data_IF_667251845719
#
_entry.id   IF_667251845719
#
_cell.length_a   1.000
_cell.length_b   1.000
_cell.length_c   1.000
_cell.angle_alpha   90.00
_cell.angle_beta   90.00
_cell.angle_gamma   90.00
#
_symmetry.space_group_name_H-M   'P 1'
#
loop_
_entity.id
_entity.type
_entity.pdbx_description
1 polymer ?
#
# COMPACT_ATOMS: atom_id res chain seq x y z
N UNK A 1 19.28 12.26 -27.03
CA UNK A 1 20.32 12.04 -25.87
C UNK A 1 20.98 11.31 -25.04
N UNK A 2 20.33 10.13 -24.61
CA UNK A 2 21.01 8.86 -23.44
C UNK A 2 21.71 8.11 -24.65
N UNK A 3 20.75 7.31 -25.62
CA UNK A 3 21.84 7.20 -26.78
C UNK A 3 23.19 7.59 -27.35
N UNK A 4 23.46 9.21 -27.53
CA UNK A 4 24.52 9.58 -27.85
C UNK A 4 25.52 9.45 -26.47
N UNK A 5 25.16 9.70 -25.75
CA UNK A 5 26.02 9.70 -24.61
C UNK A 5 26.55 8.30 -23.70
N UNK A 6 26.71 7.10 -24.90
CA UNK A 6 25.89 5.63 -24.46
C UNK A 6 25.74 5.68 -23.03
N UNK A 7 24.17 6.00 -22.79
CA UNK A 7 23.71 5.62 -21.44
C UNK A 7 22.27 4.99 -21.70
N UNK A 8 21.87 3.72 -20.76
CA UNK A 8 21.08 2.70 -20.93
C UNK A 8 19.50 3.46 -20.88
N UNK A 9 18.23 2.95 -21.15
CA UNK A 9 17.26 3.65 -20.78
C UNK A 9 17.06 3.57 -19.26
N UNK A 10 16.16 4.36 -18.83
CA UNK A 10 15.29 4.14 -17.48
C UNK A 10 15.22 2.97 -16.98
N UNK A 11 15.18 2.58 -15.26
CA UNK A 11 15.46 0.84 -15.71
C UNK A 11 13.56 0.74 -14.87
N UNK A 12 13.19 1.93 -14.40
CA UNK A 12 11.66 1.99 -14.17
C UNK A 12 11.11 3.77 -14.41
N UNK A 13 10.06 4.16 -14.66
CA UNK A 13 9.15 4.84 -14.85
C UNK A 13 8.10 5.48 -14.13
N UNK A 14 7.56 6.43 -13.65
CA UNK A 14 6.21 6.75 -13.01
C UNK A 14 5.90 7.65 -13.42
N UNK A 15 4.50 8.47 -13.87
CA UNK A 15 4.02 9.17 -14.31
C UNK A 15 2.60 9.01 -13.72
N UNK A 16 2.70 9.80 -12.64
CA UNK A 16 0.64 10.29 -11.93
C UNK A 16 0.34 11.62 -12.04
N UNK A 17 -0.69 11.48 -12.89
CA UNK A 17 -1.28 13.47 -12.53
C UNK A 17 -2.14 13.13 -11.16
N UNK A 18 -2.00 14.10 -10.84
CA UNK A 18 -2.37 14.14 -9.14
C UNK A 18 -3.84 15.10 -9.20
N UNK A 19 -5.02 14.78 -8.54
CA UNK A 19 -6.16 15.77 -9.11
C UNK A 19 -7.44 15.37 -10.39
N UNK A 20 -6.34 14.09 -11.24
CA UNK A 20 -7.17 13.40 -11.91
C UNK A 20 -7.46 11.67 -11.95
N UNK A 21 -7.57 11.54 -10.66
CA UNK A 21 -7.57 10.39 -9.83
C UNK A 21 -7.09 9.21 -10.77
N UNK A 22 -6.02 9.09 -10.94
CA UNK A 22 -4.76 8.11 -11.60
C UNK A 22 -4.25 7.38 -10.43
N UNK A 23 -4.40 7.88 -9.36
CA UNK A 23 -4.44 6.67 -8.32
C UNK A 23 -5.38 5.87 -8.00
N UNK A 24 -6.82 6.30 -8.13
CA UNK A 24 -7.78 5.17 -8.00
C UNK A 24 -7.78 4.40 -9.01
N UNK A 25 -6.87 4.15 -10.37
CA UNK A 25 -6.91 3.53 -11.78
C UNK A 25 -8.19 2.91 -12.13
N UNK A 26 -8.55 2.01 -12.35
CA UNK A 26 -10.52 1.38 -13.23
C UNK A 26 -11.17 2.27 -11.92
N UNK A 27 -10.86 2.25 -10.76
CA UNK A 27 -12.40 3.12 -10.13
C UNK A 27 -12.35 4.33 -9.84
N UNK A 28 -11.64 5.31 -11.08
CA UNK A 28 -11.79 6.64 -11.03
C UNK A 28 -13.04 6.92 -11.56
N UNK A 29 -13.54 8.01 -11.04
CA UNK A 29 -14.92 8.90 -11.27
C UNK A 29 -14.76 10.42 -11.83
N UNK A 30 -13.47 11.00 -11.90
CA UNK A 30 -13.59 12.23 -12.06
C UNK A 30 -14.08 12.56 -13.44
N UNK A 31 -15.13 13.38 -13.06
CA UNK A 31 -15.28 14.28 -14.80
C UNK A 31 -14.48 16.03 -15.04
N UNK A 32 -13.65 16.21 -14.65
CA UNK A 32 -13.41 17.51 -14.69
C UNK A 32 -12.62 17.86 -13.99
N UNK A 33 -11.14 17.74 -14.65
CA UNK A 33 -9.75 18.34 -13.44
C UNK A 33 -9.32 20.23 -14.30
N UNK A 34 -9.81 20.69 -13.56
CA UNK A 34 -9.02 22.34 -13.46
C UNK A 34 -7.55 22.38 -13.07
N UNK A 35 -7.33 21.83 -12.45
CA UNK A 35 -5.80 22.26 -11.87
C UNK A 35 -5.20 20.75 -11.48
N UNK A 36 -4.23 20.42 -11.84
CA UNK A 36 -3.77 19.19 -11.95
C UNK A 36 -2.00 18.98 -11.37
N UNK A 37 -1.84 17.89 -10.38
CA UNK A 37 0.34 17.74 -10.14
C UNK A 37 0.60 17.05 -11.22
N UNK A 38 1.44 17.21 -11.92
CA UNK A 38 2.54 15.84 -12.50
C UNK A 38 2.92 15.36 -11.54
N UNK A 39 2.84 14.49 -11.07
CA UNK A 39 4.17 13.57 -10.25
C UNK A 39 5.23 12.35 -11.38
N UNK A 40 6.62 12.85 -11.43
CA UNK A 40 6.98 12.21 -12.52
C UNK A 40 8.06 11.80 -11.33
N UNK A 41 8.66 10.51 -11.81
CA UNK A 41 9.55 9.83 -10.96
C UNK A 41 10.59 8.60 -11.95
N UNK A 42 11.62 8.49 -11.42
CA UNK A 42 12.35 7.61 -12.47
C UNK A 42 13.10 7.15 -11.59
N UNK A 43 13.89 6.26 -12.26
CA UNK A 43 15.39 4.87 -11.52
C UNK A 43 15.98 4.74 -12.46
N UNK A 44 17.39 4.80 -12.76
CA UNK A 44 18.45 4.52 -13.04
C UNK A 44 19.56 3.99 -12.74
N UNK A 45 20.19 3.10 -13.06
CA UNK A 45 21.71 2.47 -12.82
C UNK A 45 22.79 3.11 -12.17
N UNK A 46 22.57 4.40 -13.20
CA UNK A 46 24.19 5.33 -13.08
C UNK A 46 23.49 6.70 -12.85
N UNK A 47 23.62 7.81 -12.04
CA UNK A 47 23.70 8.87 -11.36
C UNK A 47 23.34 9.85 -12.29
N UNK A 48 24.44 9.58 -13.90
CA UNK A 48 24.50 10.93 -14.28
C UNK A 48 22.92 10.94 -15.42
N UNK A 49 22.72 9.87 -15.28
CA UNK A 49 21.33 9.87 -16.20
C UNK A 49 20.17 10.79 -15.43
N UNK A 50 20.22 10.34 -14.62
CA UNK A 50 19.17 10.81 -13.56
C UNK A 50 19.58 12.44 -13.24
N UNK A 51 21.08 12.98 -13.36
CA UNK A 51 20.98 14.07 -13.49
C UNK A 51 20.78 14.97 -14.68
N UNK A 52 20.69 14.18 -15.91
CA UNK A 52 20.48 14.53 -16.78
C UNK A 52 19.19 14.81 -17.14
N UNK A 53 18.00 13.73 -16.61
CA UNK A 53 16.48 14.19 -16.52
C UNK A 53 16.30 15.33 -15.40
N UNK A 54 16.80 15.52 -14.41
CA UNK A 54 16.56 16.64 -13.21
C UNK A 54 17.13 18.22 -14.29
N UNK A 55 18.36 18.21 -14.79
CA UNK A 55 18.14 19.37 -15.87
C UNK A 55 17.22 19.91 -16.19
N UNK A 56 16.37 18.72 -17.19
CA UNK A 56 15.68 18.99 -18.10
C UNK A 56 14.02 20.17 -17.31
N UNK A 57 13.69 19.11 -16.21
CA UNK A 57 12.93 19.90 -15.45
C UNK A 57 12.46 21.23 -15.08
N UNK A 58 13.65 22.28 -15.21
CA UNK A 58 13.89 23.91 -15.12
C UNK A 58 13.18 24.16 -15.83
N UNK A 59 13.82 23.88 -16.79
CA UNK A 59 13.65 24.34 -18.90
C UNK A 59 11.88 23.90 -18.84
N UNK A 60 11.45 22.93 -18.65
CA UNK A 60 9.59 22.77 -18.30
C UNK A 60 9.35 23.92 -17.89
N UNK A 61 9.23 24.05 -17.04
CA UNK A 61 8.53 25.35 -16.46
C UNK A 61 8.37 26.97 -16.97
N UNK A 62 9.45 26.95 -17.72
CA UNK A 62 9.43 28.35 -18.81
C UNK A 62 8.56 28.12 -20.64
N UNK A 63 9.04 27.12 -20.53
CA UNK A 63 9.45 26.85 -22.18
C UNK A 63 8.43 25.54 -22.77
N UNK A 64 7.80 24.91 -21.77
CA UNK A 64 7.07 23.52 -22.29
C UNK A 64 5.19 24.47 -22.17
N UNK A 65 4.30 23.21 -21.94
CA UNK A 65 3.17 23.66 -22.23
C UNK A 65 2.28 24.52 -22.01
N UNK A 66 1.61 25.73 -22.22
CA UNK A 66 0.80 27.06 -22.06
C UNK A 66 -0.43 26.44 -20.90
N UNK A 67 -0.65 26.80 -19.71
CA UNK A 67 -1.02 26.75 -18.78
C UNK A 67 -0.46 26.21 -17.35
N UNK A 68 0.86 25.87 -17.27
CA UNK A 68 2.01 25.42 -16.42
C UNK A 68 2.35 26.46 -15.60
N UNK A 69 1.34 26.51 -14.04
CA UNK A 69 1.29 27.24 -13.11
C UNK A 69 2.89 27.56 -12.31
N UNK A 70 3.66 26.61 -12.33
CA UNK A 70 4.72 26.15 -10.79
C UNK A 70 5.42 24.97 -11.23
N UNK A 71 6.44 24.84 -11.04
CA UNK A 71 7.29 23.42 -10.49
C UNK A 71 7.61 23.54 -8.69
N UNK A 72 6.94 21.92 -8.50
CA UNK A 72 6.67 22.20 -6.76
C UNK A 72 8.33 21.60 -6.65
N UNK A 73 8.55 21.78 -5.34
CA UNK A 73 9.95 21.56 -5.08
C UNK A 73 11.21 21.37 -5.79
N UNK A 74 11.10 22.45 -6.82
CA UNK A 74 11.78 22.49 -7.96
C UNK A 74 12.80 21.25 -8.36
N UNK A 75 14.67 22.02 -8.91
CA UNK A 75 15.21 20.34 -9.48
C UNK A 75 14.93 19.44 -8.55
N UNK A 76 14.71 18.06 -8.83
CA UNK A 76 14.94 17.14 -7.87
C UNK A 76 16.33 16.36 -8.16
N UNK A 77 16.74 16.17 -6.84
CA UNK A 77 17.97 15.91 -6.33
C UNK A 77 17.84 14.38 -6.29
N UNK A 78 19.11 13.90 -7.19
CA UNK A 78 19.22 12.57 -7.44
C UNK A 78 19.70 11.80 -6.05
N UNK A 79 19.13 10.84 -5.62
CA UNK A 79 19.38 10.14 -4.51
C UNK A 79 19.64 8.35 -5.00
N UNK A 80 20.54 7.90 -3.84
CA UNK A 80 20.68 6.17 -4.12
C UNK A 80 19.30 5.46 -3.35
N UNK A 81 18.53 4.53 -4.33
CA UNK A 81 17.94 3.64 -3.56
C UNK A 81 18.71 2.01 -2.75
N UNK A 82 18.29 2.47 -1.30
CA UNK A 82 19.22 1.52 -0.01
C UNK A 82 17.67 0.52 0.05
N UNK A 83 17.36 -0.18 -0.59
CA UNK A 83 16.65 -1.30 -0.44
C UNK A 83 16.93 -2.47 1.11
N UNK A 84 16.22 -2.45 1.87
CA UNK A 84 16.60 -3.66 2.83
C UNK A 84 16.69 -4.77 2.32
N UNK A 85 17.52 -5.96 2.33
CA UNK A 85 17.23 -7.32 2.29
C UNK A 85 17.08 -8.04 3.66
N UNK A 86 15.81 -8.74 4.13
CA UNK A 86 15.56 -9.17 4.99
C UNK A 86 15.64 -10.72 5.01
N UNK A 87 16.34 -11.36 5.81
CA UNK A 87 16.91 -12.64 5.74
C UNK A 87 16.81 -13.61 6.85
N UNK A 88 16.37 -14.82 7.01
CA UNK A 88 16.36 -15.69 8.49
C UNK A 88 17.92 -16.19 8.89
N UNK A 89 18.56 -15.80 10.19
CA UNK A 89 19.57 -16.84 10.38
C UNK A 89 19.12 -17.10 11.52
N UNK A 90 19.98 -18.39 11.77
CA UNK A 90 19.58 -19.11 12.89
C UNK A 90 20.31 -18.85 13.92
N UNK A 91 19.36 -18.44 15.15
CA UNK A 91 19.85 -18.13 16.19
C UNK A 91 20.82 -18.83 17.07
N UNK A 92 20.16 -20.70 16.84
CA UNK A 92 21.86 -21.14 17.32
C UNK A 92 23.30 -20.99 16.67
N UNK A 93 23.36 -20.53 16.20
CA UNK A 93 24.57 -19.41 15.31
C UNK A 93 25.26 -18.40 15.70
N UNK A 94 24.18 -17.11 16.27
CA UNK A 94 24.14 -16.13 17.53
C UNK A 94 24.84 -16.46 18.63
N UNK A 95 25.96 -16.05 19.32
CA UNK A 95 26.52 -15.75 19.96
C UNK A 95 26.03 -14.43 20.53
N UNK A 96 25.09 -14.06 22.07
CA UNK A 96 25.04 -12.96 22.63
C UNK A 96 25.94 -12.13 23.47
N UNK A 97 27.11 -11.42 23.55
CA UNK A 97 28.18 -11.20 24.33
C UNK A 97 27.67 -9.91 25.40
N UNK A 98 27.08 -9.81 26.95
CA UNK A 98 26.43 -8.47 27.39
C UNK A 98 27.85 -8.04 27.85
N UNK A 99 27.99 -6.77 27.49
CA UNK A 99 29.24 -6.12 28.53
C UNK A 99 28.51 -4.70 29.43
N UNK A 100 28.92 -4.93 30.59
CA UNK A 100 28.71 -3.38 31.07
C UNK A 100 30.24 -3.11 32.15
N UNK A 101 30.04 -1.48 31.78
CA UNK A 101 31.39 -1.08 31.94
C UNK A 101 32.58 -1.46 31.87
N UNK A 102 32.39 -2.01 30.06
CA UNK A 102 33.40 -2.99 29.47
C UNK A 102 34.19 -4.12 30.04
N UNK A 103 33.60 -4.36 31.40
CA UNK A 103 33.77 -6.38 31.43
C UNK A 103 32.48 -7.05 30.74
N UNK A 104 32.57 -8.37 30.37
CA UNK A 104 31.34 -9.53 29.72
C UNK A 104 31.21 -9.55 31.13
N UNK A 105 29.97 -9.30 31.30
CA UNK A 105 28.80 -9.99 32.71
C UNK A 105 28.36 -10.96 32.03
N UNK A 106 27.61 -11.62 30.91
CA UNK A 106 26.97 -12.44 30.29
C UNK A 106 27.13 -13.47 28.89
N UNK A 107 27.14 -14.20 28.12
CA UNK A 107 27.23 -14.60 27.31
C UNK A 107 26.07 -15.48 26.71
N UNK A 108 25.10 -15.32 25.82
CA UNK A 108 23.60 -15.99 25.78
C UNK A 108 23.89 -16.57 24.47
N UNK A 109 23.54 -18.03 24.48
CA UNK A 109 23.61 -18.30 23.02
C UNK A 109 22.14 -19.42 23.41
N UNK A 110 21.17 -19.23 22.25
CA UNK A 110 20.15 -20.48 21.91
C UNK A 110 20.83 -21.57 21.77
N UNK A 111 20.25 -22.52 22.80
CA UNK A 111 20.84 -23.88 22.39
C UNK A 111 19.53 -24.57 21.94
N UNK A 112 18.81 -24.82 20.93
CA UNK A 112 17.61 -25.15 20.92
C UNK A 112 17.42 -24.82 19.32
N UNK A 113 16.77 -26.22 18.74
CA UNK A 113 16.24 -26.34 17.27
C UNK A 113 14.98 -24.61 16.78
N UNK A 114 14.81 -23.97 15.99
CA UNK A 114 14.26 -23.27 16.31
C UNK A 114 12.60 -24.16 15.86
N UNK A 115 12.29 -24.34 17.10
CA UNK A 115 10.98 -25.39 17.19
C UNK A 115 10.19 -23.91 17.02
N UNK A 116 9.01 -24.08 15.50
CA UNK A 116 8.23 -23.48 15.19
C UNK A 116 7.43 -22.63 16.90
N UNK A 117 6.99 -22.15 17.27
CA UNK A 117 6.46 -22.09 18.27
C UNK A 117 4.97 -22.55 18.07
N UNK A 118 4.17 -22.84 18.57
CA UNK A 118 2.96 -23.57 17.32
C UNK A 118 2.30 -22.10 17.58
N UNK A 119 2.38 -21.21 16.28
CA UNK A 119 1.85 -20.15 16.07
C UNK A 119 0.48 -20.25 15.67
N UNK A 120 -1.05 -20.10 16.82
CA UNK A 120 -2.19 -20.14 16.52
C UNK A 120 -1.98 -20.00 14.96
N UNK A 121 -3.08 -21.09 14.08
CA UNK A 121 -2.92 -20.70 12.45
C UNK A 121 -3.79 -19.11 12.28
N UNK A 122 -2.69 -18.82 11.97
CA UNK A 122 -3.35 -17.40 11.29
C UNK A 122 -4.48 -17.60 11.01
N UNK A 123 -5.99 -16.58 11.48
CA UNK A 123 -7.22 -16.19 10.81
C UNK A 123 -7.44 -15.57 10.02
N UNK A 124 -6.42 -16.45 8.75
CA UNK A 124 -6.45 -16.08 7.21
C UNK A 124 -7.51 -16.94 6.58
N UNK A 125 -8.49 -18.01 6.73
CA UNK A 125 -9.29 -18.57 6.86
C UNK A 125 -10.54 -17.49 7.24
N UNK A 126 -11.07 -17.13 5.64
CA UNK A 126 -12.26 -16.53 5.50
C UNK A 126 -13.01 -16.83 6.25
N UNK A 127 -13.37 -16.83 7.50
CA UNK A 127 -14.78 -17.54 7.80
C UNK A 127 -15.98 -17.63 7.57
N UNK A 128 -16.60 -18.67 7.29
CA UNK A 128 -17.60 -18.82 6.55
C UNK A 128 -18.90 -17.49 7.45
N UNK A 129 -18.94 -17.04 6.03
CA UNK A 129 -20.33 -15.78 5.72
C UNK A 129 -21.22 -16.26 6.44
N UNK A 130 -21.85 -15.86 7.43
CA UNK A 130 -23.50 -15.38 8.20
C UNK A 130 -24.03 -15.71 6.73
N UNK A 131 -24.95 -16.94 6.34
CA UNK A 131 -25.22 -16.99 5.25
C UNK A 131 -27.16 -16.32 5.49
N UNK A 132 -27.30 -16.28 6.17
CA UNK A 132 -29.04 -15.81 7.38
C UNK A 132 -29.13 -14.57 6.86
N UNK A 133 -27.81 -13.34 6.35
CA UNK A 133 -28.23 -11.89 6.53
C UNK A 133 -28.80 -11.43 5.48
N UNK A 134 -29.73 -10.90 5.99
CA UNK A 134 -30.86 -9.96 4.77
C UNK A 134 -30.23 -9.17 3.99
N UNK A 135 -30.84 -9.49 2.40
CA UNK A 135 -30.30 -8.75 1.00
C UNK A 135 -31.46 -7.85 1.11
N UNK A 136 -31.10 -6.81 -0.17
CA UNK A 136 -31.89 -5.27 -0.05
C UNK A 136 -31.69 -5.01 -1.60
N UNK A 137 -31.90 -3.57 -1.97
CA UNK A 137 -31.71 -3.03 -3.03
C UNK A 137 -30.75 -1.63 -2.39
N UNK A 138 -30.17 -1.54 -1.30
CA UNK A 138 -29.40 -0.45 -0.84
C UNK A 138 -28.04 -1.10 -1.45
N UNK A 139 -27.05 0.04 -1.63
CA UNK A 139 -25.76 0.24 -1.80
C UNK A 139 -25.06 0.92 -0.79
N UNK A 140 -24.41 1.18 -0.02
CA UNK A 140 -23.51 1.89 0.43
C UNK A 140 -21.99 2.24 0.32
N UNK A 141 -21.61 3.36 0.46
CA UNK A 141 -20.16 3.21 -0.13
C UNK A 141 -19.33 3.28 1.45
N UNK A 142 -18.31 2.32 1.75
CA UNK A 142 -17.65 1.88 2.83
C UNK A 142 -17.33 2.70 3.85
N UNK A 143 -17.32 4.44 3.64
CA UNK A 143 -17.03 5.70 4.77
C UNK A 143 -18.69 5.16 5.50
N UNK A 144 -19.54 4.83 4.55
CA UNK A 144 -20.82 4.86 5.43
C UNK A 144 -20.97 4.17 6.12
N UNK A 145 -20.31 2.84 6.35
CA UNK A 145 -20.65 1.69 7.43
C UNK A 145 -19.12 1.14 8.14
N UNK A 146 -17.98 1.75 8.23
CA UNK A 146 -16.72 1.94 8.00
C UNK A 146 -15.74 2.94 8.49
N UNK A 147 -14.63 2.65 9.59
CA UNK A 147 -13.74 3.55 9.79
C UNK A 147 -12.53 2.74 8.87
N UNK A 148 -11.61 3.05 8.65
CA UNK A 148 -10.31 2.78 8.01
C UNK A 148 -8.71 3.22 8.28
N UNK A 149 -7.68 2.46 8.24
CA UNK A 149 -6.48 3.14 8.60
C UNK A 149 -5.68 2.48 7.45
N UNK A 150 -5.09 2.70 6.81
CA UNK A 150 -3.91 1.94 6.53
C UNK A 150 -2.21 2.20 6.72
N UNK A 151 -1.42 1.52 6.67
CA UNK A 151 0.15 1.59 6.52
C UNK A 151 0.85 0.49 5.58
N UNK A 152 1.94 0.62 5.71
CA UNK A 152 3.10 0.14 5.06
C UNK A 152 3.59 -0.83 5.87
N UNK A 153 3.78 -2.36 5.52
CA UNK A 153 4.36 -3.51 5.90
C UNK A 153 5.84 -3.68 4.66
N UNK A 154 6.83 -3.04 4.56
CA UNK A 154 7.32 -3.07 3.68
C UNK A 154 7.19 -3.01 2.47
N UNK A 155 7.36 -3.71 1.24
CA UNK A 155 6.61 -3.48 -0.48
C UNK A 155 5.27 -3.84 0.03
N UNK A 156 4.53 -4.29 0.90
CA UNK A 156 3.12 -4.74 1.10
C UNK A 156 2.48 -3.14 2.06
N UNK A 157 1.19 -3.25 1.66
CA UNK A 157 0.49 -2.43 2.49
C UNK A 157 -0.28 -3.47 3.87
N UNK A 158 -1.24 -2.70 5.12
CA UNK A 158 -1.77 -3.14 5.35
C UNK A 158 -3.41 -2.40 5.92
N UNK A 159 -4.53 -2.89 5.46
CA UNK A 159 -5.65 -1.81 5.54
C UNK A 159 -6.28 -2.66 6.60
N UNK A 160 -7.07 -1.80 8.00
CA UNK A 160 -7.59 -1.86 9.19
C UNK A 160 -8.95 -0.88 8.72
N UNK A 161 -9.84 -2.17 8.72
CA UNK A 161 -11.09 -1.21 8.72
C UNK A 161 -12.42 -1.70 9.92
N UNK A 162 -12.66 -1.08 10.67
CA UNK A 162 -13.35 -1.00 11.61
C UNK A 162 -15.08 -0.73 11.57
N UNK A 163 -16.10 -1.48 11.67
CA UNK A 163 -17.40 -1.43 11.48
C UNK A 163 -17.87 -0.19 12.35
N UNK A 164 -18.08 0.83 12.25
CA UNK A 164 -18.78 2.00 12.49
C UNK A 164 -20.15 1.87 13.82
N UNK A 165 -21.00 0.33 13.30
CA UNK A 165 -21.27 0.01 14.27
C UNK A 165 -21.28 -1.79 14.64
N UNK A 166 -21.70 -2.21 15.49
CA UNK A 166 -21.70 -3.68 15.40
C UNK A 166 -22.50 -4.44 14.72
N UNK A 167 -23.55 -4.21 14.72
CA UNK A 167 -24.78 -4.26 13.51
C UNK A 167 -24.41 -4.60 11.93
N UNK A 168 -23.20 -3.52 11.43
CA UNK A 168 -22.53 -3.79 10.09
C UNK A 168 -21.89 -4.48 9.97
N UNK A 169 -21.42 -5.17 11.06
CA UNK A 169 -20.35 -6.12 11.08
C UNK A 169 -20.16 -7.53 10.60
N UNK A 170 -21.02 -8.18 10.25
CA UNK A 170 -21.66 -9.34 9.67
C UNK A 170 -21.96 -8.84 8.12
N UNK A 171 -22.16 -7.68 7.51
CA UNK A 171 -22.27 -6.98 6.50
C UNK A 171 -21.15 -7.03 6.16
N UNK A 172 -20.14 -6.31 6.93
CA UNK A 172 -18.64 -6.05 6.22
C UNK A 172 -17.92 -7.51 5.70
N UNK A 173 -18.28 -8.43 6.91
CA UNK A 173 -17.62 -10.08 7.06
C UNK A 173 -18.00 -10.61 5.50
N UNK A 174 -19.26 -10.28 4.86
CA UNK A 174 -19.74 -10.81 4.00
C UNK A 174 -19.47 -10.73 2.98
N UNK A 175 -19.74 -9.01 2.60
CA UNK A 175 -19.57 -8.48 1.40
C UNK A 175 -17.98 -8.10 0.95
N UNK A 176 -16.91 -7.67 2.17
CA UNK A 176 -15.74 -7.27 1.90
C UNK A 176 -15.18 -8.19 2.06
N UNK A 177 -14.68 -9.17 1.01
CA UNK A 177 -13.65 -10.37 1.04
C UNK A 177 -12.63 -10.13 0.42
N UNK A 178 -11.39 -10.68 0.48
CA UNK A 178 -10.22 -10.48 -0.03
C UNK A 178 -10.29 -10.44 -1.02
N UNK A 179 -11.07 -11.12 -2.01
CA UNK A 179 -11.17 -11.19 -3.89
C UNK A 179 -11.83 -9.24 -3.93
N UNK A 180 -12.54 -8.70 -3.50
CA UNK A 180 -13.14 -7.41 -3.69
C UNK A 180 -12.32 -6.39 -3.86
N UNK A 181 -11.42 -6.69 -2.47
CA UNK A 181 -9.90 -6.40 -1.90
C UNK A 181 -9.08 -6.10 -3.19
N UNK A 182 -8.55 -6.98 -3.58
CA UNK A 182 -8.07 -7.52 -4.37
C UNK A 182 -7.88 -6.71 -5.96
N UNK A 183 -9.86 -7.09 -6.37
CA UNK A 183 -10.25 -6.58 -7.22
C UNK A 183 -9.69 -4.91 -7.84
N UNK A 184 -10.86 -4.16 -6.36
CA UNK A 184 -10.36 -2.87 -5.99
C UNK A 184 -9.31 -1.72 -6.31
N UNK A 185 -7.59 -2.85 -5.60
CA UNK A 185 -6.42 -2.27 -5.84
C UNK A 185 -5.74 -3.33 -7.01
N UNK A 186 -6.25 -4.09 -7.80
CA UNK A 186 -5.32 -4.82 -8.63
C UNK A 186 -4.39 -3.73 -9.58
N UNK A 187 -4.22 -2.64 -10.06
CA UNK A 187 -3.98 -1.86 -10.51
C UNK A 187 -2.72 -1.18 -9.69
N UNK A 188 -2.72 -1.51 -8.27
CA UNK A 188 -1.40 -1.46 -7.23
C UNK A 188 -1.07 -2.36 -6.74
N UNK A 189 -1.44 -3.69 -7.04
CA UNK A 189 -0.65 -5.11 -7.35
C UNK A 189 0.68 -5.50 -8.48
N UNK A 190 1.44 -5.70 -7.62
CA UNK A 190 2.33 -6.80 -8.43
C UNK A 190 1.63 -7.50 -9.67
N UNK A 191 2.13 -7.14 -10.87
CA UNK A 191 1.43 -8.31 -11.78
C UNK A 191 1.98 -9.61 -11.42
N UNK A 192 1.36 -10.90 -11.29
CA UNK A 192 1.69 -12.28 -11.03
C UNK A 192 1.81 -12.89 -9.90
N UNK A 193 1.60 -11.66 -9.24
CA UNK A 193 1.26 -12.15 -7.49
C UNK A 193 -0.34 -12.94 -7.66
N UNK A 194 -0.27 -14.33 -6.84
CA UNK A 194 -1.36 -14.91 -6.79
C UNK A 194 -2.17 -14.75 -5.47
N UNK A 195 -3.40 -14.39 -4.93
CA UNK A 195 -3.81 -14.21 -4.20
C UNK A 195 -3.17 -13.16 -3.05
N UNK A 196 -3.18 -12.08 -4.00
CA UNK A 196 -1.87 -10.89 -3.14
C UNK A 196 -2.84 -10.50 -2.37
N UNK A 197 -4.52 -10.50 -1.78
CA UNK A 197 -4.48 -10.00 -0.45
C UNK A 197 -5.20 -10.84 0.35
N UNK A 198 -4.93 -10.72 1.54
CA UNK A 198 -4.96 -11.60 2.94
C UNK A 198 -6.03 -10.78 3.60
N UNK A 199 -7.07 -11.42 4.54
CA UNK A 199 -7.87 -10.73 4.92
C UNK A 199 -8.01 -11.74 6.42
N UNK A 200 -8.04 -10.72 7.46
CA UNK A 200 -8.08 -11.61 8.94
C UNK A 200 -9.05 -10.50 9.50
N UNK A 201 -9.59 -11.78 9.93
CA UNK A 201 -11.13 -11.31 11.33
C UNK A 201 -10.78 -10.60 12.57
N UNK A 202 -11.22 -9.55 12.92
CA UNK A 202 -10.77 -9.39 14.48
C UNK A 202 -12.19 -8.98 14.96
N UNK A 203 -12.37 -10.31 15.56
CA UNK A 203 -13.95 -9.98 15.66
C UNK A 203 -14.38 -9.26 17.13
N UNK A 204 -13.30 -9.04 18.40
CA UNK A 204 -13.74 -8.64 19.30
C UNK A 204 -13.51 -6.69 18.88
N UNK A 205 -13.28 -6.41 18.36
CA UNK A 205 -13.43 -4.69 17.82
C UNK A 205 -14.40 -4.86 16.47
N UNK A 206 -15.32 -5.92 15.98
CA UNK A 206 -15.85 -5.67 14.26
C UNK A 206 -14.85 -5.33 13.60
N UNK A 207 -13.62 -5.79 13.22
CA UNK A 207 -13.00 -5.23 12.58
C UNK A 207 -12.53 -6.50 11.70
N UNK A 208 -11.74 -6.15 10.32
CA UNK A 208 -11.34 -6.62 9.83
C UNK A 208 -9.57 -6.02 9.06
N UNK A 209 -8.70 -6.67 8.92
CA UNK A 209 -7.38 -6.54 8.28
C UNK A 209 -6.99 -6.78 7.43
N UNK A 210 -6.72 -6.08 5.98
CA UNK A 210 -6.29 -6.97 4.90
C UNK A 210 -4.78 -6.42 4.35
N UNK A 211 -3.84 -7.88 4.05
CA UNK A 211 -2.81 -7.49 4.00
C UNK A 211 -2.64 -7.42 2.18
N UNK A 212 -1.94 -6.29 1.42
CA UNK A 212 -1.94 -6.42 0.02
C UNK A 212 -0.13 -6.92 -0.07
N UNK A 213 -0.17 -7.93 -0.54
CA UNK A 213 1.69 -7.71 -0.84
C UNK A 213 1.51 -7.40 -2.44
N UNK A 214 3.03 -6.62 -2.20
CA UNK A 214 3.86 -6.24 -2.74
C UNK A 214 2.80 -5.30 -4.01
N UNK A 215 1.97 -4.70 -3.18
CA UNK A 215 1.31 -3.23 -3.56
C UNK A 215 2.25 -1.73 -3.13
N UNK A 216 3.07 -1.89 -3.08
CA UNK A 216 3.91 0.01 -2.75
C UNK A 216 4.79 0.06 -4.09
N UNK A 217 5.22 -0.79 -4.86
CA UNK A 217 5.91 -0.96 -5.78
C UNK A 217 7.27 -0.45 -5.72
N UNK A 218 7.94 -1.16 -4.73
CA UNK A 218 8.98 -1.52 -3.56
C UNK A 218 9.19 -0.86 -2.28
N UNK A 219 8.14 -0.48 -2.25
CA UNK A 219 7.60 0.10 -0.52
C UNK A 219 8.27 1.68 -0.65
N UNK A 220 8.36 2.02 0.77
CA UNK A 220 8.74 3.36 1.23
C UNK A 220 9.77 4.15 0.74
N UNK A 221 10.84 2.88 0.73
CA UNK A 221 12.41 3.26 0.13
C UNK A 221 12.57 3.32 -0.95
N UNK A 222 12.13 2.33 -2.48
CA UNK A 222 12.01 2.40 -3.44
C UNK A 222 11.05 2.73 -4.44
N UNK A 223 9.42 2.76 -4.26
CA UNK A 223 8.42 3.25 -4.75
C UNK A 223 8.98 4.80 -5.49
N UNK A 224 8.31 4.77 -6.81
CA UNK A 224 8.46 5.85 -7.57
C UNK A 224 7.00 6.99 -7.47
N UNK A 225 5.93 6.30 -6.74
CA UNK A 225 4.87 6.49 -6.89
C UNK A 225 4.69 7.44 -5.77
N UNK A 226 3.36 8.41 -5.56
CA UNK A 226 3.28 9.67 -4.70
C UNK A 226 2.97 8.99 -3.30
N UNK A 227 2.23 7.82 -2.81
CA UNK A 227 2.02 7.39 -1.85
C UNK A 227 2.80 6.37 -1.80
N UNK A 228 3.81 5.96 -1.36
CA UNK A 228 4.81 4.61 -1.07
C UNK A 228 5.10 4.14 -0.12
N UNK A 229 3.70 4.82 1.21
CA UNK A 229 3.71 3.74 2.11
C UNK A 229 2.36 3.78 2.65
N UNK A 230 1.51 3.56 1.37
CA UNK A 230 -0.19 3.35 0.93
C UNK A 230 -0.93 4.06 2.53
N UNK A 231 -0.36 5.10 2.85
CA UNK A 231 -1.11 5.94 3.53
C UNK A 231 -2.89 6.61 2.79
N UNK A 232 -2.49 6.71 1.73
CA UNK A 232 -4.12 6.78 0.96
C UNK A 232 -5.18 5.56 1.05
N UNK A 233 -4.90 4.30 0.69
CA UNK A 233 -4.85 3.14 0.80
C UNK A 233 -6.49 3.15 1.75
N UNK A 234 -6.42 3.35 2.98
CA UNK A 234 -7.43 3.27 3.70
C UNK A 234 -8.31 4.67 3.63
N UNK A 235 -7.99 5.42 2.91
CA UNK A 235 -9.52 6.43 1.93
C UNK A 235 -9.49 5.89 0.77
N UNK A 236 -8.89 5.45 -0.08
CA UNK A 236 -9.49 4.89 -1.43
C UNK A 236 -10.40 3.53 -0.87
N UNK A 237 -10.17 3.13 -0.40
CA UNK A 237 -11.53 1.67 0.05
C UNK A 237 -12.54 2.15 0.46
N UNK A 238 -12.48 3.41 1.39
CA UNK A 238 -13.53 3.78 2.12
C UNK A 238 -14.99 4.40 0.72
N UNK A 239 -14.44 4.45 -0.13
CA UNK A 239 -14.84 5.05 -1.66
C UNK A 239 -15.52 3.87 -2.40
N UNK A 240 -15.21 2.63 -1.84
CA UNK A 240 -15.54 1.37 -2.60
C UNK A 240 -17.25 1.03 -1.99
N UNK A 241 -17.97 0.59 -2.94
CA UNK A 241 -19.33 0.67 -2.47
C UNK A 241 -20.22 -0.87 -3.01
N UNK A 242 -20.04 -1.05 -1.47
CA UNK A 242 -21.15 -2.74 -1.28
C UNK A 242 -22.55 -2.41 -1.78
N UNK A 243 -23.14 -3.18 -2.47
CA UNK A 243 -24.40 -3.76 -3.19
C UNK A 243 -25.19 -4.80 -2.82
N UNK A 244 -26.47 -4.87 -2.59
CA UNK A 244 -26.88 -6.23 -2.09
C UNK A 244 -27.26 -5.85 -0.18
N UNK A 245 -27.43 -4.77 -0.18
CA UNK A 245 -27.30 -4.76 1.37
C UNK A 245 -28.63 -4.25 1.58
N UNK A 246 -29.34 -4.79 2.58
CA UNK A 246 -30.76 -3.99 3.59
C UNK A 246 -30.79 -2.80 3.92
N UNK A 247 -31.97 -1.77 4.24
CA UNK A 247 -31.78 -0.44 4.81
C UNK A 247 -30.72 -0.70 6.56
N UNK A 248 -29.36 -0.46 6.13
CA UNK A 248 -28.62 -0.92 7.49
C UNK A 248 -28.46 0.53 8.17
N UNK A 249 -29.12 1.71 7.60
CA UNK A 249 -29.23 2.79 8.27
C UNK A 249 -30.45 2.92 9.41
N UNK A 250 -31.94 2.40 9.01
CA UNK A 250 -32.88 1.98 9.97
C UNK A 250 -32.66 0.98 10.75
N UNK A 251 -31.07 0.33 11.25
CA UNK A 251 -30.44 -0.54 12.12
C UNK A 251 -29.94 -0.17 13.14
N UNK A 252 -29.67 1.19 13.26
CA UNK A 252 -28.76 1.78 14.00
C UNK A 252 -30.04 3.23 14.44
N UNK A 253 -31.24 3.90 13.58
CA UNK A 253 -31.95 4.48 14.54
C UNK A 253 -32.89 4.31 15.59
#
# INVERSE_FOLDING_TARGET
MFKQLGLEDFSSVNVQVLGAEDTYGANAHSKGCREAVIWMAVHHKQKKALELFSREIAPAGTGMAPGLTGIVGGRPRVSPVLKPFFFLHPKSQLKVDVHVGGELVESLSEAGPDTPEQEAPPTSAEDEPDTDLPSGPHSYRLEDLAYTRSGDKGDSANIGVIARHPLFFPYLKKHLTSSVVEEYFSHLIQPGVQNAVTRFTLPGIHGLNFVLQSSLGGGGVASLRSDPQGKAFGQMLLDLKLKGLPDLKSLVD
#
